data_IF_774712530097
#
_entry.id   IF_774712530097
#
_cell.length_a   1.000
_cell.length_b   1.000
_cell.length_c   1.000
_cell.angle_alpha   90.00
_cell.angle_beta   90.00
_cell.angle_gamma   90.00
#
_symmetry.space_group_name_H-M   'P 1'
#
loop_
_entity.id
_entity.type
_entity.pdbx_description
1 polymer ?
#
# COMPACT_ATOMS: atom_id res chain seq x y z
N UNK A 1 -11.59 -33.82 0.92
CA UNK A 1 -11.21 -32.79 0.70
C UNK A 1 -10.59 -32.47 -0.13
N UNK A 2 -10.28 -33.46 -1.22
CA UNK A 2 -9.41 -33.27 -2.55
C UNK A 2 -10.62 -31.99 -3.38
N UNK A 3 -11.32 -32.29 -3.59
CA UNK A 3 -11.69 -30.57 -4.59
C UNK A 3 -11.58 -29.37 -4.30
N UNK A 4 -11.69 -29.09 -3.41
CA UNK A 4 -11.49 -27.36 -3.02
C UNK A 4 -9.54 -27.48 -3.19
N UNK A 5 -8.77 -28.21 -2.57
CA UNK A 5 -7.55 -28.20 -3.31
C UNK A 5 -6.62 -28.05 -4.20
N UNK A 6 -7.60 -29.06 -5.47
CA UNK A 6 -7.24 -29.60 -7.09
C UNK A 6 -7.88 -28.21 -7.48
N UNK A 7 -9.16 -27.18 -7.05
CA UNK A 7 -9.79 -26.09 -7.64
C UNK A 7 -8.82 -24.76 -7.18
N UNK A 8 -8.00 -25.09 -6.41
CA UNK A 8 -7.77 -24.22 -5.80
C UNK A 8 -6.01 -23.99 -6.71
N UNK A 9 -5.82 -25.27 -6.70
CA UNK A 9 -4.19 -24.97 -7.53
C UNK A 9 -4.24 -24.73 -9.09
N UNK A 10 -5.21 -25.97 -9.30
CA UNK A 10 -5.69 -25.34 -10.46
C UNK A 10 -5.71 -23.90 -11.12
N UNK A 11 -6.53 -23.17 -9.93
CA UNK A 11 -6.60 -21.96 -10.16
C UNK A 11 -5.00 -20.99 -10.39
N UNK A 12 -4.59 -20.94 -9.11
CA UNK A 12 -2.89 -20.95 -8.90
C UNK A 12 -2.67 -21.33 -10.19
N UNK A 13 -2.07 -21.72 -10.56
CA UNK A 13 -1.80 -22.09 -12.24
C UNK A 13 -2.06 -21.77 -12.95
N UNK A 14 -3.60 -21.20 -13.69
CA UNK A 14 -3.63 -20.51 -14.02
C UNK A 14 -3.38 -19.08 -14.21
N UNK A 15 -3.66 -18.50 -13.33
CA UNK A 15 -3.14 -17.39 -12.59
C UNK A 15 -1.59 -16.52 -12.75
N UNK A 16 -0.75 -18.29 -12.46
CA UNK A 16 0.26 -17.87 -12.68
C UNK A 16 0.73 -17.66 -14.55
N UNK A 17 0.18 -19.02 -15.11
CA UNK A 17 0.06 -18.42 -16.51
C UNK A 17 -0.39 -17.17 -17.19
N UNK A 18 -1.39 -17.23 -16.52
CA UNK A 18 -2.06 -16.15 -17.54
C UNK A 18 -0.95 -14.49 -17.07
N UNK A 19 -0.69 -14.49 -16.16
CA UNK A 19 -0.42 -12.98 -15.46
C UNK A 19 1.24 -13.21 -16.33
N UNK A 20 1.63 -14.50 -16.16
CA UNK A 20 3.26 -14.57 -16.92
C UNK A 20 3.39 -14.40 -18.63
N UNK A 21 2.26 -15.05 -19.13
CA UNK A 21 2.10 -14.83 -20.73
C UNK A 21 1.56 -13.51 -20.57
N UNK A 22 0.70 -12.77 -20.42
CA UNK A 22 -0.02 -11.58 -20.65
C UNK A 22 1.32 -10.27 -20.04
N UNK A 23 1.89 -10.61 -18.91
CA UNK A 23 3.07 -9.41 -18.10
C UNK A 23 3.54 -9.24 -18.85
N UNK A 24 4.23 -9.87 -19.68
CA UNK A 24 5.62 -9.87 -20.65
C UNK A 24 5.20 -9.24 -22.04
N UNK A 25 3.81 -8.97 -22.37
CA UNK A 25 3.25 -8.43 -23.91
C UNK A 25 3.89 -6.45 -23.19
N UNK A 26 4.50 -5.85 -24.52
CA UNK A 26 4.78 -4.76 -24.50
C UNK A 26 3.34 -3.81 -24.31
N UNK A 27 3.67 -2.89 -23.62
CA UNK A 27 1.91 -2.38 -23.03
C UNK A 27 1.50 -1.54 -24.05
N UNK A 28 2.16 -0.77 -25.19
CA UNK A 28 1.82 -0.56 -26.29
C UNK A 28 0.41 -0.88 -27.04
N UNK A 29 -1.04 -0.22 -26.35
CA UNK A 29 -2.34 0.05 -26.74
C UNK A 29 -2.69 -1.39 -26.62
N UNK A 30 -2.02 -2.13 -27.20
CA UNK A 30 -2.58 -3.98 -27.69
C UNK A 30 -2.46 -4.93 -25.87
N UNK A 31 -1.52 -4.36 -25.09
CA UNK A 31 -1.40 -4.82 -23.94
C UNK A 31 -2.32 -4.76 -22.67
N UNK A 32 -2.29 -3.35 -22.30
CA UNK A 32 -3.59 -3.30 -21.74
C UNK A 32 -4.69 -3.52 -21.65
N UNK A 33 -4.84 -3.81 -23.04
CA UNK A 33 -7.09 -3.61 -23.28
C UNK A 33 -6.70 -5.21 -23.01
N UNK A 34 -5.86 -6.08 -23.54
CA UNK A 34 -5.61 -7.62 -23.78
C UNK A 34 -5.50 -8.13 -22.50
N UNK A 35 -4.57 -7.54 -21.43
CA UNK A 35 -4.97 -7.37 -19.93
C UNK A 35 -6.36 -6.73 -19.20
N UNK A 36 -6.90 -5.93 -19.57
CA UNK A 36 -8.53 -5.84 -18.60
C UNK A 36 -9.44 -6.63 -19.29
N UNK A 37 -9.25 -7.59 -20.39
CA UNK A 37 -10.26 -8.40 -20.90
C UNK A 37 -9.83 -9.88 -19.91
N UNK A 38 -8.88 -10.16 -20.00
CA UNK A 38 -8.61 -11.27 -19.47
C UNK A 38 -8.52 -11.55 -17.58
N UNK A 39 -7.88 -10.11 -16.76
CA UNK A 39 -7.60 -10.43 -15.99
C UNK A 39 -8.92 -10.37 -14.86
N UNK A 40 -9.80 -10.02 -15.77
CA UNK A 40 -11.38 -9.80 -15.12
C UNK A 40 -11.92 -11.56 -14.54
N UNK A 41 -11.33 -12.40 -14.91
CA UNK A 41 -11.34 -13.99 -14.89
C UNK A 41 -11.03 -14.49 -13.49
N UNK A 42 -9.45 -13.68 -13.40
CA UNK A 42 -8.90 -14.28 -12.33
C UNK A 42 -8.75 -13.00 -11.01
N UNK A 43 -9.23 -11.96 -11.25
CA UNK A 43 -9.29 -11.03 -10.21
C UNK A 43 -10.06 -11.49 -9.17
N UNK A 44 -10.51 -10.69 -7.92
CA UNK A 44 -11.48 -10.63 -6.98
C UNK A 44 -12.71 -9.19 -7.58
N UNK A 45 -11.78 -8.10 -8.28
CA UNK A 45 -12.40 -7.53 -9.10
C UNK A 45 -11.06 -6.38 -9.59
N UNK A 46 -11.72 -6.12 -10.69
CA UNK A 46 -11.11 -5.39 -12.00
C UNK A 46 -11.73 -4.59 -12.40
N UNK A 47 -11.58 -3.47 -12.60
CA UNK A 47 -12.19 -2.24 -13.50
C UNK A 47 -12.53 -2.31 -14.76
N UNK A 48 -13.26 -1.53 -15.64
CA UNK A 48 -13.07 -1.80 -17.00
C UNK A 48 -12.30 -1.24 -17.76
N UNK A 49 -11.39 0.03 -17.12
CA UNK A 49 -10.59 0.66 -17.39
C UNK A 49 -9.48 0.91 -16.41
N UNK A 50 -8.29 -0.16 -16.87
CA UNK A 50 -7.14 -0.29 -16.01
C UNK A 50 -6.30 -0.44 -16.59
N UNK A 51 -4.81 0.62 -16.28
CA UNK A 51 -3.46 0.70 -17.25
C UNK A 51 -2.78 0.07 -16.64
N UNK A 52 -2.30 -0.86 -17.21
CA UNK A 52 -1.82 -1.99 -16.57
C UNK A 52 -0.19 -2.28 -17.62
N UNK A 53 1.16 -1.84 -16.89
CA UNK A 53 2.67 -1.98 -17.93
C UNK A 53 3.10 -3.19 -17.64
N UNK A 54 3.96 -3.90 -18.59
CA UNK A 54 4.60 -4.93 -18.40
C UNK A 54 5.58 -4.42 -17.04
N UNK A 55 6.03 -5.81 -16.35
CA UNK A 55 6.59 -5.78 -15.46
C UNK A 55 5.69 -5.96 -14.32
N UNK A 56 4.60 -5.49 -14.24
CA UNK A 56 3.43 -5.46 -13.03
C UNK A 56 3.87 -6.69 -12.64
N UNK A 57 3.45 -7.22 -11.21
CA UNK A 57 3.52 -8.49 -10.95
C UNK A 57 2.02 -8.37 -9.80
N UNK A 58 1.56 -9.72 -9.92
CA UNK A 58 0.57 -9.83 -8.90
C UNK A 58 0.68 -11.11 -8.72
N UNK A 59 0.15 -11.23 -7.16
CA UNK A 59 0.09 -12.44 -6.33
C UNK A 59 -0.93 -12.80 -5.49
N UNK A 60 -1.77 -13.71 -5.82
CA UNK A 60 -2.84 -14.12 -5.30
C UNK A 60 -4.15 -13.45 -5.63
N UNK A 61 -4.11 -13.14 -6.95
CA UNK A 61 -5.79 -12.13 -8.00
C UNK A 61 -6.56 -12.18 -7.43
N UNK A 62 -6.77 -12.60 -6.55
CA UNK A 62 -8.69 -13.54 -6.17
C UNK A 62 -8.80 -12.68 -4.92
N UNK A 63 -7.42 -12.00 -4.03
CA UNK A 63 -7.32 -11.12 -3.04
C UNK A 63 -7.39 -9.72 -3.12
N UNK A 64 -7.40 -9.51 -4.64
CA UNK A 64 -6.87 -7.81 -4.97
C UNK A 64 -8.31 -7.49 -5.82
N UNK A 65 -8.47 -6.45 -5.13
CA UNK A 65 -9.69 -5.75 -5.87
C UNK A 65 -9.16 -3.90 -6.22
N UNK A 66 -9.30 -4.35 -7.83
CA UNK A 66 -8.70 -2.67 -8.46
C UNK A 66 -10.11 -2.13 -8.92
N UNK A 67 -10.06 -0.85 -9.08
CA UNK A 67 -11.11 0.49 -9.18
C UNK A 67 -11.32 0.50 -10.56
N UNK A 68 -11.85 1.47 -11.25
CA UNK A 68 -11.80 2.29 -12.17
C UNK A 68 -10.71 2.74 -12.46
N UNK A 69 -10.21 3.56 -13.70
CA UNK A 69 -9.46 4.71 -14.10
C UNK A 69 -7.21 4.49 -13.41
N UNK A 70 -7.69 3.00 -12.41
CA UNK A 70 -6.09 2.76 -11.77
C UNK A 70 -5.13 2.64 -13.25
N UNK A 71 -3.59 3.09 -12.13
CA UNK A 71 -3.07 3.00 -13.18
C UNK A 71 -1.55 2.23 -12.39
N UNK A 72 -0.86 1.34 -12.59
CA UNK A 72 -0.11 0.24 -12.43
C UNK A 72 1.46 0.66 -13.47
N UNK A 73 2.28 1.20 -13.16
CA UNK A 73 3.11 1.40 -13.45
C UNK A 73 4.46 0.15 -13.65
N UNK A 74 5.52 0.21 -14.14
CA UNK A 74 6.63 -0.77 -14.76
C UNK A 74 6.98 -1.26 -13.22
N UNK A 75 7.07 -2.55 -12.83
CA UNK A 75 7.82 -2.95 -11.56
C UNK A 75 7.10 -2.65 -10.17
N UNK A 76 5.71 -2.73 -10.31
CA UNK A 76 4.64 -2.25 -9.30
C UNK A 76 4.99 -3.95 -8.94
N UNK A 77 4.72 -4.36 -7.79
CA UNK A 77 4.23 -5.56 -7.05
C UNK A 77 3.43 -5.57 -5.77
N UNK A 78 2.21 -6.07 -6.29
CA UNK A 78 1.02 -6.60 -5.24
C UNK A 78 1.06 -7.96 -4.34
N UNK A 79 0.97 -8.14 -3.69
CA UNK A 79 0.83 -9.66 -3.05
C UNK A 79 -0.12 -9.64 -2.26
N UNK A 80 -1.10 -10.78 -1.80
CA UNK A 80 -2.02 -11.37 -0.92
C UNK A 80 -1.85 -12.77 -0.43
N UNK A 81 -0.47 -12.85 -0.94
CA UNK A 81 -0.22 -14.43 -0.73
C UNK A 81 -0.24 -14.72 0.99
N UNK A 82 0.03 -15.88 1.51
CA UNK A 82 0.06 -16.40 2.49
C UNK A 82 -1.20 -16.65 3.55
N UNK A 83 -2.23 -15.55 3.30
CA UNK A 83 -3.36 -16.08 4.17
C UNK A 83 -4.41 -15.81 3.22
N UNK A 84 -5.78 -16.61 3.88
CA UNK A 84 -6.99 -16.80 2.49
C UNK A 84 -7.51 -15.34 3.28
N UNK A 85 -7.29 -14.55 4.32
CA UNK A 85 -8.15 -13.51 4.37
C UNK A 85 -7.28 -12.55 3.86
N UNK A 86 -6.49 -12.24 3.45
CA UNK A 86 -5.35 -11.48 2.71
C UNK A 86 -6.64 -10.63 1.68
N UNK A 87 -6.40 -9.02 1.69
CA UNK A 87 -7.17 -8.58 1.24
C UNK A 87 -6.39 -7.41 0.73
N UNK A 88 -6.42 -6.91 -0.46
CA UNK A 88 -5.91 -5.70 -1.58
C UNK A 88 -6.86 -4.80 -1.99
N UNK A 89 -6.83 -3.76 -1.88
CA UNK A 89 -8.19 -2.96 -2.22
C UNK A 89 -7.32 -1.62 -2.82
N UNK A 90 -7.67 -1.37 -4.41
CA UNK A 90 -7.21 -0.22 -4.76
C UNK A 90 -8.58 0.76 -5.32
N UNK A 91 -8.92 1.82 -4.85
CA UNK A 91 -10.08 2.82 -5.02
C UNK A 91 -9.71 3.02 -6.97
N UNK A 92 -11.14 4.05 -6.94
CA UNK A 92 -10.98 4.54 -8.70
C UNK A 92 -9.89 5.42 -8.64
N UNK A 93 -9.12 5.35 -9.85
CA UNK A 93 -8.25 6.63 -9.94
C UNK A 93 -7.10 6.72 -9.48
N UNK A 94 -7.19 5.44 -8.37
CA UNK A 94 -5.45 5.29 -7.90
C UNK A 94 -4.68 5.26 -9.09
N UNK A 95 -3.67 6.01 -8.57
CA UNK A 95 -2.19 5.40 -9.53
C UNK A 95 -0.98 4.91 -8.34
N UNK A 96 -0.57 3.48 -8.77
CA UNK A 96 0.53 3.23 -8.22
C UNK A 96 1.89 3.56 -9.84
N UNK A 97 3.21 4.30 -8.93
CA UNK A 97 4.31 4.45 -9.94
C UNK A 97 5.40 3.06 -9.83
N UNK A 98 6.62 3.05 -10.70
CA UNK A 98 6.97 2.37 -10.73
C UNK A 98 7.97 1.81 -9.52
N UNK A 99 7.95 0.50 -9.03
CA UNK A 99 8.59 -0.13 -8.68
C UNK A 99 7.97 0.04 -6.97
N UNK A 100 6.60 0.55 -6.97
CA UNK A 100 5.75 0.49 -5.47
C UNK A 100 5.69 -1.27 -5.67
N UNK A 101 5.62 -1.34 -4.32
CA UNK A 101 5.44 -2.89 -3.64
C UNK A 101 4.86 -2.70 -2.62
N UNK A 102 3.26 -3.45 -2.53
CA UNK A 102 2.59 -4.07 -1.38
C UNK A 102 2.68 -4.92 -1.38
N UNK A 103 2.37 -5.69 0.20
CA UNK A 103 2.70 -6.95 1.05
C UNK A 103 1.82 -6.89 2.00
N UNK A 104 0.24 -7.27 1.55
CA UNK A 104 -0.82 -8.10 2.48
C UNK A 104 -0.12 -9.55 3.14
N UNK A 105 0.45 -9.74 3.99
CA UNK A 105 1.21 -11.03 4.79
C UNK A 105 0.22 -11.76 5.31
N UNK A 106 -0.63 -11.62 6.78
CA UNK A 106 -1.04 -12.57 7.66
C UNK A 106 -2.33 -11.80 8.09
N UNK A 107 -3.53 -11.94 7.16
CA UNK A 107 -4.83 -11.86 7.84
C UNK A 107 -4.93 -10.25 7.86
N UNK A 108 -4.12 -9.55 6.68
CA UNK A 108 -3.95 -8.36 6.53
C UNK A 108 -4.44 -7.47 5.33
N UNK A 109 -5.51 -6.51 5.49
CA UNK A 109 -6.24 -5.76 4.72
C UNK A 109 -5.22 -4.57 4.43
N UNK A 110 -4.87 -4.40 2.85
CA UNK A 110 -4.13 -2.73 2.77
C UNK A 110 -5.07 -2.26 1.88
N UNK A 111 -5.61 -0.84 2.03
CA UNK A 111 -6.79 -0.34 1.34
C UNK A 111 -6.11 0.96 1.07
N UNK A 112 -6.37 1.24 -0.12
CA UNK A 112 -5.76 2.76 -0.96
C UNK A 112 -7.73 3.35 -1.92
N UNK A 113 -7.81 4.71 -0.99
CA UNK A 113 -9.05 5.06 -1.41
C UNK A 113 -8.82 6.24 -2.68
N UNK A 114 -9.72 6.16 -3.25
CA UNK A 114 -9.81 6.72 -4.68
C UNK A 114 -8.71 7.81 -4.57
N UNK A 115 -8.37 8.47 -5.98
CA UNK A 115 -7.58 8.87 -6.43
C UNK A 115 -6.14 9.88 -6.00
N UNK A 116 -5.72 8.44 -4.41
CA UNK A 116 -4.90 8.57 -4.48
C UNK A 116 -3.70 8.11 -4.78
N UNK A 117 -2.44 9.45 -5.80
CA UNK A 117 -1.06 8.90 -5.75
C UNK A 117 -0.42 8.09 -4.79
N UNK A 118 0.84 7.17 -5.24
CA UNK A 118 1.72 6.34 -4.55
C UNK A 118 3.05 6.56 -5.35
N UNK A 119 3.75 7.38 -5.50
CA UNK A 119 4.82 8.20 -6.01
C UNK A 119 5.97 6.45 -5.66
N UNK A 120 7.40 6.47 -6.80
CA UNK A 120 8.12 5.55 -6.91
C UNK A 120 8.69 5.36 -5.70
N UNK A 121 9.03 3.61 -5.99
CA UNK A 121 9.82 3.32 -4.49
C UNK A 121 8.70 3.26 -3.32
N UNK A 122 7.67 3.00 -3.35
CA UNK A 122 7.07 3.01 -1.89
C UNK A 122 6.67 1.64 -1.79
N UNK A 123 6.65 1.65 -0.38
CA UNK A 123 6.91 0.04 0.73
C UNK A 123 5.42 0.60 1.65
N UNK A 124 3.99 -0.75 0.98
CA UNK A 124 3.84 -1.00 1.97
C UNK A 124 3.59 -2.19 2.74
N UNK A 125 3.64 -2.44 3.84
CA UNK A 125 4.34 -4.00 4.39
C UNK A 125 4.04 -3.87 6.09
N UNK A 126 3.71 -5.44 6.07
CA UNK A 126 3.40 -5.92 7.21
C UNK A 126 1.77 -6.45 7.78
N UNK A 127 1.96 -7.64 8.91
CA UNK A 127 0.88 -8.25 9.14
C UNK A 127 -0.27 -7.02 9.61
N UNK A 128 0.19 -5.64 10.35
CA UNK A 128 -1.15 -5.18 10.45
C UNK A 128 -1.55 -4.21 9.54
N UNK A 129 -3.02 -4.21 9.54
CA UNK A 129 -3.87 -3.38 8.47
C UNK A 129 -3.25 -1.92 7.82
N UNK A 130 -3.41 -1.52 6.59
CA UNK A 130 -3.02 -0.13 6.29
C UNK A 130 -4.11 0.30 5.83
N UNK A 131 -4.86 1.48 6.02
CA UNK A 131 -5.67 2.35 5.14
C UNK A 131 -5.22 3.23 4.85
N UNK A 132 -5.50 3.96 3.61
CA UNK A 132 -4.95 5.20 2.90
C UNK A 132 -6.25 5.84 2.44
N UNK A 133 -6.37 7.23 2.94
CA UNK A 133 -7.94 8.00 2.50
C UNK A 133 -7.63 8.49 0.79
N UNK A 134 -8.14 9.16 0.71
CA UNK A 134 -8.86 9.82 -0.77
C UNK A 134 -7.97 10.70 -0.80
N UNK A 135 -7.58 10.90 -1.88
CA UNK A 135 -6.77 12.42 -2.58
C UNK A 135 -5.19 12.29 -1.88
N UNK A 136 -4.62 11.36 -1.34
CA UNK A 136 -3.50 11.29 -0.74
C UNK A 136 -2.42 11.62 -1.50
N UNK A 137 -1.44 12.47 -1.46
CA UNK A 137 -0.20 11.98 -2.23
C UNK A 137 1.00 11.81 -1.13
N UNK A 138 1.71 10.48 -1.89
CA UNK A 138 2.25 9.70 -1.04
C UNK A 138 3.83 10.08 -2.00
N UNK A 139 4.72 10.58 -1.82
CA UNK A 139 6.25 10.92 -2.22
C UNK A 139 6.67 9.80 -2.57
N UNK A 140 7.89 9.68 -3.57
CA UNK A 140 9.21 9.02 -3.68
C UNK A 140 9.85 8.15 -2.83
N UNK A 141 9.83 6.50 -1.90
CA UNK A 141 10.49 6.20 -1.04
C UNK A 141 9.90 6.06 -0.03
N UNK A 142 8.81 6.60 0.32
CA UNK A 142 8.29 6.20 1.73
C UNK A 142 7.99 4.58 2.00
N UNK A 143 8.28 4.92 3.10
CA UNK A 143 7.75 3.54 3.76
C UNK A 143 6.36 2.97 4.81
N UNK A 144 5.48 2.49 4.73
CA UNK A 144 4.82 2.27 5.69
C UNK A 144 4.80 0.90 6.27
N UNK A 145 5.46 0.60 7.50
CA UNK A 145 5.23 -0.57 8.23
C UNK A 145 3.84 -0.70 9.14
N UNK A 146 3.05 -1.64 8.95
CA UNK A 146 2.11 -1.89 9.86
C UNK A 146 2.71 -3.31 10.58
N UNK A 147 3.71 -2.86 11.12
CA UNK A 147 4.02 -4.11 12.46
C UNK A 147 5.62 -3.11 12.84
N UNK A 148 6.20 -3.67 14.19
CA UNK A 148 7.33 -3.71 14.28
C UNK A 148 7.91 -4.80 15.32
N UNK A 149 9.05 -5.36 15.38
CA UNK A 149 9.42 -6.56 16.25
C UNK A 149 9.32 -6.43 17.64
N UNK A 150 9.07 -7.51 18.33
CA UNK A 150 8.95 -7.16 20.31
C UNK A 150 10.20 -7.55 20.51
N UNK A 151 10.66 -6.94 21.14
CA UNK A 151 12.66 -6.87 21.50
C UNK A 151 12.46 -6.70 23.48
N UNK A 152 11.83 -6.85 24.01
CA UNK A 152 11.08 -6.84 25.53
C UNK A 152 12.52 -7.52 26.28
N UNK A 153 12.14 -8.73 25.82
CA UNK A 153 12.98 -9.74 26.61
C UNK A 153 14.05 -10.21 26.42
N UNK A 154 15.21 -9.54 26.71
CA UNK A 154 16.49 -9.75 26.47
C UNK A 154 17.58 -11.77 26.29
N UNK A 155 16.35 -12.40 26.84
CA UNK A 155 16.61 -13.68 26.75
C UNK A 155 16.15 -14.36 25.61
N UNK A 156 14.97 -13.75 24.97
CA UNK A 156 14.55 -15.10 23.92
C UNK A 156 15.20 -13.90 22.39
N UNK A 157 15.20 -14.59 21.17
CA UNK A 157 15.91 -13.88 20.14
C UNK A 157 14.58 -13.01 19.42
N UNK A 158 15.03 -11.87 18.85
CA UNK A 158 13.92 -11.18 18.25
C UNK A 158 12.50 -11.65 17.55
N UNK A 159 13.11 -12.74 16.81
CA UNK A 159 12.14 -13.42 15.91
C UNK A 159 10.94 -14.02 16.85
N UNK A 160 11.44 -14.46 18.04
CA UNK A 160 10.25 -15.47 18.51
C UNK A 160 9.60 -14.71 19.55
N UNK A 161 9.80 -13.29 20.22
CA UNK A 161 9.07 -12.56 20.30
C UNK A 161 7.97 -12.46 19.57
N UNK A 162 7.69 -12.19 18.31
CA UNK A 162 6.90 -12.00 17.68
C UNK A 162 7.31 -10.27 17.00
N UNK A 163 5.94 -9.73 16.93
CA UNK A 163 5.50 -8.65 16.64
C UNK A 163 4.34 -8.33 16.66
N UNK A 164 4.43 -6.55 16.76
CA UNK A 164 3.07 -5.86 16.54
C UNK A 164 2.43 -5.52 15.64
N UNK A 165 0.98 -5.44 15.43
CA UNK A 165 0.26 -5.77 14.01
C UNK A 165 -1.07 -4.31 14.71
N UNK A 166 -0.74 -3.20 15.02
CA UNK A 166 -1.85 -2.41 15.52
C UNK A 166 -2.55 -2.00 14.63
N UNK A 167 -1.95 -1.91 13.04
CA UNK A 167 -2.15 -1.20 11.59
C UNK A 167 -1.77 0.34 11.87
N UNK A 168 -1.95 1.30 10.37
CA UNK A 168 -1.78 2.45 10.18
C UNK A 168 -2.90 2.64 9.50
N UNK A 169 -3.44 4.45 9.93
CA UNK A 169 -4.53 5.11 9.25
C UNK A 169 -3.51 6.37 8.41
N UNK A 170 -3.78 6.40 7.72
CA UNK A 170 -3.90 7.87 6.43
C UNK A 170 -4.56 8.26 6.24
N UNK A 171 -5.68 9.14 6.67
CA UNK A 171 -6.98 10.17 6.25
C UNK A 171 -6.72 10.89 4.94
N UNK A 172 -7.91 11.44 4.75
CA UNK A 172 -7.95 11.40 3.47
C UNK A 172 -6.72 12.96 3.10
N UNK A 173 -6.62 13.39 1.92
CA UNK A 173 -5.86 14.67 1.56
C UNK A 173 -4.26 15.15 2.06
N UNK A 174 -4.21 13.78 2.90
CA UNK A 174 -2.66 13.47 3.53
C UNK A 174 -1.43 13.97 2.14
N UNK A 175 -0.43 14.62 2.67
CA UNK A 175 0.98 14.82 1.52
C UNK A 175 1.89 14.22 2.40
N UNK A 176 2.24 13.24 2.43
CA UNK A 176 3.74 12.61 2.11
C UNK A 176 4.55 12.68 1.72
N UNK A 177 5.70 13.49 2.01
CA UNK A 177 6.88 13.85 1.57
C UNK A 177 8.17 12.71 1.40
N UNK A 178 8.95 13.20 0.22
CA UNK A 178 9.95 11.96 -0.21
C UNK A 178 10.32 11.81 1.25
N UNK A 179 11.12 9.97 0.96
CA UNK A 179 11.19 9.17 1.99
C UNK A 179 10.62 9.38 3.35
N UNK A 180 9.25 9.58 3.92
CA UNK A 180 8.60 9.15 4.93
C UNK A 180 8.47 7.92 5.42
N UNK A 181 8.72 7.55 6.72
CA UNK A 181 8.36 6.30 7.09
C UNK A 181 7.44 7.09 8.64
N UNK A 182 6.58 5.83 7.87
CA UNK A 182 5.31 5.57 9.32
C UNK A 182 5.47 4.34 9.66
N UNK A 183 5.42 4.10 10.94
CA UNK A 183 5.40 3.20 11.93
C UNK A 183 4.15 2.69 12.81
N UNK A 184 4.09 1.43 12.67
CA UNK A 184 2.83 0.35 13.34
C UNK A 184 1.97 1.62 14.40
N UNK A 185 0.50 1.80 14.68
CA UNK A 185 0.03 2.33 15.49
C UNK A 185 -0.44 3.49 14.98
N UNK A 186 0.07 4.09 14.37
CA UNK A 186 -0.06 5.41 13.83
C UNK A 186 -1.29 6.06 12.82
N UNK A 187 -2.14 7.07 12.96
CA UNK A 187 -3.08 7.60 12.69
C UNK A 187 -2.55 9.32 12.21
N UNK A 188 -2.41 9.43 10.87
CA UNK A 188 -2.27 10.63 10.34
C UNK A 188 -3.80 11.19 9.45
N UNK A 189 -3.76 12.11 10.36
CA UNK A 189 -5.04 12.98 10.69
C UNK A 189 -5.48 13.47 9.19
N UNK A 190 -6.45 13.96 8.88
CA UNK A 190 -6.80 14.68 7.52
C UNK A 190 -6.35 15.67 7.15
N UNK A 191 -5.91 15.58 5.92
CA UNK A 191 -4.92 17.12 5.56
C UNK A 191 -3.97 17.60 5.92
N UNK A 192 -3.20 16.28 6.54
CA UNK A 192 -1.83 16.61 7.55
C UNK A 192 -0.55 16.67 6.05
N UNK A 193 -0.02 17.47 6.16
CA UNK A 193 1.70 17.43 5.39
C UNK A 193 2.93 16.30 6.53
N UNK A 194 3.03 15.78 5.98
CA UNK A 194 4.90 15.51 6.60
C UNK A 194 5.80 15.53 5.83
N UNK A 195 6.83 16.32 6.31
CA UNK A 195 8.15 17.26 5.41
C UNK A 195 8.72 15.56 5.55
N UNK A 196 9.70 16.01 4.50
CA UNK A 196 10.62 15.16 3.24
C UNK A 196 11.59 14.29 4.68
N UNK A 197 11.86 12.68 4.85
CA UNK A 197 13.14 12.55 5.57
C UNK A 197 12.19 12.18 7.03
N UNK A 198 10.80 12.58 7.31
CA UNK A 198 10.33 12.38 8.53
C UNK A 198 9.97 11.19 8.97
N UNK A 199 10.31 10.43 10.44
CA UNK A 199 9.53 9.49 10.88
C UNK A 199 8.35 9.39 11.78
N UNK A 200 7.27 8.87 11.23
CA UNK A 200 5.95 9.42 11.91
C UNK A 200 5.98 8.42 12.71
N UNK A 201 6.23 8.65 14.74
CA UNK A 201 6.05 7.00 15.42
C UNK A 201 5.21 7.38 16.83
N UNK A 202 3.97 8.10 16.36
CA UNK A 202 2.74 8.64 16.77
C UNK A 202 2.08 9.43 15.96
N UNK A 203 0.95 9.90 16.28
CA UNK A 203 -0.71 10.07 15.57
C UNK A 203 -0.50 11.62 15.49
N UNK A 204 -0.68 12.12 14.11
CA UNK A 204 -0.56 13.62 13.92
C UNK A 204 -1.75 13.85 13.56
N UNK A 205 -2.45 15.06 14.35
CA UNK A 205 -3.85 15.58 14.22
C UNK A 205 -4.03 15.79 12.98
N UNK A 206 -5.37 16.11 12.92
CA UNK A 206 -5.78 16.56 11.47
C UNK A 206 -5.17 18.14 10.86
N UNK A 207 -4.74 18.32 9.56
CA UNK A 207 -4.45 19.60 9.07
C UNK A 207 -2.98 20.22 9.82
N UNK A 208 -2.24 18.73 10.25
CA UNK A 208 -1.42 19.80 10.89
C UNK A 208 0.10 19.56 9.51
N UNK A 209 0.95 19.89 10.00
CA UNK A 209 2.44 19.93 9.47
C UNK A 209 3.62 19.80 10.91
N UNK A 210 4.17 18.14 9.89
CA UNK A 210 4.68 17.38 11.02
C UNK A 210 6.00 17.49 10.32
N UNK A 211 7.28 17.65 11.05
CA UNK A 211 8.95 17.37 10.33
C UNK A 211 9.79 16.60 11.33
N UNK A 212 11.13 15.83 10.70
CA UNK A 212 11.70 15.56 11.91
C UNK A 212 11.50 14.07 12.03
N UNK A 213 12.68 13.83 12.86
CA UNK A 213 13.32 12.07 13.40
C UNK A 213 12.77 11.92 15.06
N UNK A 214 12.41 11.55 15.43
CA UNK A 214 10.59 11.90 15.29
C UNK A 214 9.78 12.80 15.00
N UNK A 215 9.25 12.49 14.30
CA UNK A 215 7.80 13.60 13.31
C UNK A 215 7.28 14.19 14.64
N UNK A 216 7.38 15.65 14.45
CA UNK A 216 7.06 16.64 15.78
C UNK A 216 5.91 17.62 14.65
N UNK A 217 4.77 17.93 15.18
CA UNK A 217 4.17 18.79 14.51
C UNK A 217 4.24 20.45 14.98
N UNK A 218 4.74 21.12 13.53
CA UNK A 218 5.50 22.12 13.81
C UNK A 218 4.32 23.88 13.85
N UNK A 219 3.46 23.09 13.00
CA UNK A 219 2.21 23.94 12.72
C UNK A 219 1.13 23.61 12.31
N UNK A 220 -0.06 24.05 12.16
CA UNK A 220 -1.39 23.93 11.85
C UNK A 220 -1.35 24.63 10.53
N UNK A 221 -1.87 24.10 9.15
CA UNK A 221 -2.46 24.31 7.76
C UNK A 221 -3.86 25.06 8.17
N UNK A 222 -4.64 25.08 8.91
CA UNK A 222 -5.42 25.79 9.05
C UNK A 222 -5.33 27.58 9.72
N UNK A 223 -3.96 27.62 9.88
CA UNK A 223 -3.89 29.02 10.19
C UNK A 223 -4.20 29.38 11.78
N UNK A 224 -3.59 29.25 12.70
CA UNK A 224 -3.31 30.61 13.64
C UNK A 224 -2.46 30.68 14.52
N UNK A 225 -1.42 31.69 14.55
CA UNK A 225 -0.75 32.00 15.06
C UNK A 225 0.77 30.65 15.81
N UNK A 226 1.64 30.53 14.89
CA UNK A 226 3.35 30.33 15.42
C UNK A 226 3.53 30.55 16.97
N UNK A 227 3.06 29.86 17.31
CA UNK A 227 4.22 29.97 18.91
C UNK A 227 5.81 29.94 18.93
N UNK A 228 6.24 31.08 18.72
CA UNK A 228 7.56 31.35 18.86
C UNK A 228 8.21 30.47 20.54
N UNK A 229 8.43 29.33 20.27
CA UNK A 229 9.29 29.08 21.63
C UNK A 229 10.64 29.31 21.02
N UNK A 230 11.42 30.43 21.34
CA UNK A 230 12.41 30.61 21.89
C UNK A 230 13.36 29.35 22.77
N UNK A 231 14.07 29.29 22.14
CA UNK A 231 14.72 28.36 23.36
C UNK A 231 16.15 27.95 22.37
#
# INVERSE_FOLDING_TARGET
MNNKQNFFWSKHLSESLLTNLLGNIPTKVVGSNLRNLFYRDIFARIGSSVYIEDGVKFLNTSCIDIGNQVSLLHGVSISAQGHPNNKVYLGDKVSLERGVDIRAMKDTCIHIDEGTFIGPYVCLAGPGNIKIGKCCLIAAHVGIFANNHIFDDPMQTIEDQGVTRKGIVIEDDCWLGHAVTVLDGVTIGKGSVIGAGAVVTKDIPPFSIAVGVPAKVIKSRKGKEVVTSKD
#
